data_IF_377044624073
#
_entry.id   IF_377044624073
#
_cell.length_a   1.000
_cell.length_b   1.000
_cell.length_c   1.000
_cell.angle_alpha   90.00
_cell.angle_beta   90.00
_cell.angle_gamma   90.00
#
_symmetry.space_group_name_H-M   'P 1'
#
loop_
_entity.id
_entity.type
_entity.pdbx_description
1 polymer ?
#
# COMPACT_ATOMS: atom_id res chain seq x y z
N UNK A 1 -20.88 6.57 -3.30
CA UNK A 1 -20.19 6.85 -4.48
C UNK A 1 -19.01 6.24 -4.17
N UNK A 2 -18.60 5.59 -5.12
CA UNK A 2 -16.69 4.93 -5.20
C UNK A 2 -17.68 3.19 -4.83
N UNK A 3 -18.96 2.92 -5.27
CA UNK A 3 -19.74 2.08 -4.77
C UNK A 3 -19.61 0.26 -5.43
N UNK A 4 -18.76 0.48 -6.39
CA UNK A 4 -17.81 -0.70 -7.24
C UNK A 4 -16.98 -0.85 -6.34
N UNK A 5 -16.17 -0.33 -5.57
CA UNK A 5 -15.31 -0.56 -4.88
C UNK A 5 -15.81 -1.05 -3.50
N UNK A 6 -16.83 -0.28 -2.97
CA UNK A 6 -17.48 -1.21 -1.84
C UNK A 6 -17.91 -2.49 -1.79
N UNK A 7 -18.82 -2.80 -2.64
CA UNK A 7 -18.91 -4.10 -3.78
C UNK A 7 -17.82 -5.05 -3.49
N UNK A 8 -16.73 -4.62 -4.35
CA UNK A 8 -15.94 -5.96 -3.91
C UNK A 8 -14.88 -6.02 -2.91
N UNK A 9 -15.78 -4.85 -1.82
CA UNK A 9 -15.19 -4.90 -0.19
C UNK A 9 -13.85 -4.35 0.23
N UNK A 10 -13.78 -3.46 -1.07
CA UNK A 10 -12.69 -1.94 -0.01
C UNK A 10 -13.56 -1.42 0.51
N UNK A 11 -12.41 -0.89 1.45
CA UNK A 11 -12.92 -0.02 2.98
C UNK A 11 -12.76 1.62 2.19
N UNK A 12 -13.95 2.61 2.48
CA UNK A 12 -13.56 3.68 1.97
C UNK A 12 -14.29 4.22 2.91
N UNK A 13 -13.66 5.30 3.26
CA UNK A 13 -13.37 7.14 4.32
C UNK A 13 -13.70 7.74 4.05
N UNK A 14 -14.52 8.73 3.81
CA UNK A 14 -14.10 10.28 3.67
C UNK A 14 -13.87 11.08 4.93
N UNK A 15 -13.01 12.23 5.29
CA UNK A 15 -12.58 12.56 6.26
C UNK A 15 -12.96 14.52 5.74
N UNK A 16 -13.17 15.38 6.47
CA UNK A 16 -13.39 16.60 6.54
C UNK A 16 -13.51 17.30 5.18
N UNK A 17 -15.47 16.39 5.21
CA UNK A 17 -15.83 17.13 3.72
C UNK A 17 -15.52 16.60 2.48
N UNK A 18 -14.42 15.58 2.37
CA UNK A 18 -14.02 14.78 1.30
C UNK A 18 -15.55 14.49 0.00
N UNK A 19 -15.88 14.08 0.93
CA UNK A 19 -17.31 13.56 0.11
C UNK A 19 -18.03 14.21 -0.80
N UNK A 20 -18.31 15.83 -0.23
CA UNK A 20 -19.03 16.44 -0.36
C UNK A 20 -18.24 17.10 -1.99
N UNK A 21 -16.98 17.82 -1.21
CA UNK A 21 -16.13 18.13 -2.69
C UNK A 21 -15.43 17.53 -3.48
N UNK A 22 -15.58 15.63 -3.69
CA UNK A 22 -15.63 15.22 -4.54
C UNK A 22 -16.80 14.71 -5.63
N UNK A 23 -17.50 14.76 -4.90
CA UNK A 23 -18.86 14.42 -5.66
C UNK A 23 -19.30 16.00 -6.49
N UNK A 24 -19.31 17.36 -6.15
CA UNK A 24 -19.53 18.27 -6.85
C UNK A 24 -18.43 18.75 -7.52
N UNK A 25 -17.16 18.80 -7.09
CA UNK A 25 -15.48 19.60 -7.82
C UNK A 25 -14.83 18.64 -8.65
N UNK A 26 -15.25 17.40 -8.31
CA UNK A 26 -14.35 16.07 -8.96
C UNK A 26 -14.56 14.77 -9.17
N UNK A 27 -15.94 15.04 -9.86
CA UNK A 27 -17.05 13.64 -10.46
C UNK A 27 -15.59 12.82 -11.45
N UNK A 28 -14.79 13.34 -12.44
CA UNK A 28 -13.75 12.53 -12.81
C UNK A 28 -12.94 11.68 -12.27
N UNK A 29 -12.52 12.64 -10.85
CA UNK A 29 -11.33 11.49 -10.08
C UNK A 29 -11.88 10.65 -9.43
N UNK A 30 -13.15 10.78 -9.14
CA UNK A 30 -13.85 9.20 -8.38
C UNK A 30 -14.01 8.29 -9.79
N UNK A 31 -14.03 8.62 -10.71
CA UNK A 31 -14.33 7.70 -11.60
C UNK A 31 -12.69 7.04 -12.12
N UNK A 32 -11.74 8.05 -12.39
CA UNK A 32 -10.83 7.20 -13.02
C UNK A 32 -10.29 6.39 -11.71
N UNK A 33 -10.56 6.94 -10.49
CA UNK A 33 -9.95 6.05 -9.49
C UNK A 33 -10.54 4.67 -8.96
N UNK A 34 -12.10 5.07 -8.93
CA UNK A 34 -13.08 4.21 -9.07
C UNK A 34 -12.72 2.57 -10.45
N UNK A 35 -12.47 3.27 -11.30
CA UNK A 35 -12.01 2.20 -12.30
C UNK A 35 -10.64 1.39 -12.14
N UNK A 36 -9.37 2.84 -11.55
CA UNK A 36 -8.10 1.85 -11.72
C UNK A 36 -8.11 0.76 -10.30
N UNK A 37 -8.63 1.30 -9.20
CA UNK A 37 -8.89 0.33 -7.95
C UNK A 37 -9.68 -0.80 -8.09
N UNK A 38 -10.86 -0.75 -9.31
CA UNK A 38 -11.51 -2.06 -9.08
C UNK A 38 -10.82 -3.34 -10.28
N UNK A 39 -10.02 -2.60 -11.05
CA UNK A 39 -8.97 -3.92 -11.73
C UNK A 39 -7.89 -3.95 -11.43
N UNK A 40 -7.41 -3.75 -9.79
CA UNK A 40 -6.12 -4.82 -9.23
C UNK A 40 -6.63 -5.85 -8.81
N UNK A 41 -6.01 -6.68 -9.62
CA UNK A 41 -5.49 -8.35 -8.81
C UNK A 41 -4.26 -8.20 -8.37
N UNK A 42 -3.85 -8.98 -7.31
CA UNK A 42 -2.06 -8.85 -6.56
C UNK A 42 -2.27 -10.44 -6.65
N UNK A 43 -1.96 -10.97 -7.66
CA UNK A 43 -1.55 -12.61 -7.70
C UNK A 43 -0.51 -12.98 -6.45
N UNK A 44 -0.99 -14.25 -5.51
CA UNK A 44 -0.27 -14.65 -4.34
C UNK A 44 0.96 -14.22 -4.53
N UNK A 45 1.81 -14.86 -5.52
CA UNK A 45 3.48 -14.97 -5.77
C UNK A 45 3.81 -14.13 -6.36
N UNK A 46 3.43 -12.37 -5.93
CA UNK A 46 3.50 -11.35 -5.92
C UNK A 46 3.63 -10.83 -4.21
N UNK A 47 2.56 -11.13 -3.79
CA UNK A 47 2.71 -11.05 -2.54
C UNK A 47 3.99 -11.96 -1.59
N UNK A 48 3.57 -12.89 -1.77
CA UNK A 48 5.23 -13.97 -1.80
C UNK A 48 7.00 -13.44 -2.31
N UNK A 49 6.72 -12.92 -3.68
CA UNK A 49 8.22 -12.75 -3.97
C UNK A 49 8.47 -11.68 -4.06
N UNK A 50 8.14 -10.44 -3.78
CA UNK A 50 8.68 -9.12 -3.62
C UNK A 50 9.44 -9.17 -2.36
N UNK A 51 10.84 -8.69 -2.38
CA UNK A 51 11.76 -8.65 -1.69
C UNK A 51 12.19 -7.25 -1.29
N UNK A 52 11.86 -6.67 -0.38
CA UNK A 52 12.45 -4.88 -0.16
C UNK A 52 12.03 -4.07 -1.19
N UNK A 53 11.46 -4.57 -2.79
CA UNK A 53 10.94 -3.33 -3.36
C UNK A 53 9.69 -3.48 -3.23
N UNK A 54 8.76 -2.40 -3.81
CA UNK A 54 7.45 -2.47 -4.58
C UNK A 54 6.38 -3.67 -5.16
N UNK A 55 5.29 -4.49 -5.03
CA UNK A 55 4.69 -5.68 -5.29
C UNK A 55 4.53 -4.94 -7.11
N UNK A 56 4.66 -5.93 -7.86
CA UNK A 56 4.21 -5.24 -9.54
C UNK A 56 2.42 -5.26 -9.43
N UNK A 57 1.75 -5.43 -8.84
CA UNK A 57 0.51 -5.30 -8.76
C UNK A 57 0.24 -3.85 -7.94
N UNK A 58 0.95 -3.42 -7.78
CA UNK A 58 1.27 -1.87 -6.96
C UNK A 58 1.59 -1.29 -8.17
N UNK A 59 2.72 -1.64 -9.49
CA UNK A 59 3.12 -0.93 -9.93
C UNK A 59 2.44 -1.10 -11.38
N UNK A 60 1.27 -2.12 -11.39
CA UNK A 60 0.45 -2.20 -12.61
C UNK A 60 -0.54 -0.53 -12.11
N UNK A 61 -1.36 -0.94 -10.94
CA UNK A 61 -2.01 0.55 -10.80
C UNK A 61 -1.75 1.54 -10.77
N UNK A 62 -0.07 1.89 -10.72
CA UNK A 62 0.31 2.75 -10.91
C UNK A 62 0.75 3.90 -12.46
N UNK A 63 0.56 2.41 -12.82
CA UNK A 63 0.81 2.71 -14.71
C UNK A 63 -1.03 3.40 -14.91
N UNK A 64 -1.65 2.30 -14.54
CA UNK A 64 -2.81 2.54 -14.99
C UNK A 64 -3.50 3.94 -14.81
N UNK A 65 -3.06 4.68 -13.59
CA UNK A 65 -3.05 6.07 -12.55
C UNK A 65 -2.43 6.94 -13.60
N UNK A 66 -0.95 6.62 -13.83
CA UNK A 66 -0.38 7.82 -14.58
C UNK A 66 -0.81 7.80 -16.07
N UNK A 67 -1.74 6.57 -16.84
CA UNK A 67 -2.22 6.63 -18.14
C UNK A 67 -3.89 7.50 -18.04
N UNK A 68 -4.06 7.93 -16.65
CA UNK A 68 -5.16 8.99 -16.64
C UNK A 68 -4.67 10.41 -16.01
N UNK A 69 -3.42 10.39 -15.88
CA UNK A 69 -2.57 11.67 -16.04
C UNK A 69 -2.64 12.00 -14.10
N UNK A 70 -2.64 11.01 -13.67
CA UNK A 70 -2.40 11.21 -12.32
C UNK A 70 -0.68 10.94 -12.15
N UNK A 71 0.37 11.82 -12.32
CA UNK A 71 1.27 11.52 -12.33
C UNK A 71 2.35 12.11 -10.97
N UNK A 72 3.19 11.63 -11.08
CA UNK A 72 4.71 12.14 -9.61
C UNK A 72 4.88 13.55 -10.00
N UNK A 73 4.54 14.63 -8.98
CA UNK A 73 4.60 15.90 -9.09
C UNK A 73 5.50 16.29 -7.71
N UNK A 74 6.37 17.12 -8.06
CA UNK A 74 7.29 18.19 -6.89
C UNK A 74 6.52 19.12 -6.40
N UNK A 75 6.03 19.21 -5.15
CA UNK A 75 5.26 20.47 -4.38
C UNK A 75 6.70 21.14 -4.05
N UNK A 76 6.81 22.98 -4.70
CA UNK A 76 7.98 23.61 -3.52
C UNK A 76 6.96 24.56 -3.18
N UNK A 77 7.45 25.23 -1.36
CA UNK A 77 6.57 25.89 -1.24
C UNK A 77 7.35 26.91 -0.98
N UNK A 78 7.42 27.88 -1.61
CA UNK A 78 8.64 29.05 -1.03
C UNK A 78 8.02 29.94 -0.25
N UNK A 79 8.92 30.58 1.24
CA UNK A 79 8.20 31.42 1.92
C UNK A 79 9.48 33.07 2.01
N UNK A 80 8.59 34.22 1.29
CA UNK A 80 9.61 35.28 1.25
C UNK A 80 8.72 36.26 2.20
N UNK A 81 9.22 36.81 3.19
CA UNK A 81 9.47 37.73 4.12
C UNK A 81 9.88 38.87 4.09
N UNK A 82 9.13 40.21 3.31
CA UNK A 82 9.80 41.56 3.37
C UNK A 82 10.49 41.46 2.06
N UNK A 83 10.88 40.48 0.99
CA UNK A 83 11.95 40.07 -0.10
C UNK A 83 12.68 39.29 0.19
N UNK A 84 12.91 38.90 1.31
CA UNK A 84 14.18 37.71 1.96
C UNK A 84 13.29 36.48 1.85
N UNK A 85 13.70 35.29 1.26
CA UNK A 85 13.53 34.11 1.19
C UNK A 85 13.91 33.34 2.42
N UNK A 86 13.27 32.78 3.02
CA UNK A 86 13.52 32.58 5.01
C UNK A 86 13.08 30.90 5.21
N UNK A 87 12.54 29.79 4.23
CA UNK A 87 12.20 28.62 3.78
C UNK A 87 11.86 28.40 2.96
N UNK A 88 12.55 27.28 2.03
CA UNK A 88 11.97 26.76 1.06
C UNK A 88 11.85 25.48 1.08
N UNK A 89 10.82 24.39 0.90
CA UNK A 89 10.52 22.79 1.57
C UNK A 89 9.86 22.55 -0.39
N UNK A 90 9.98 21.75 -0.16
CA UNK A 90 9.91 20.38 -1.56
C UNK A 90 9.10 19.09 -0.98
N UNK A 91 8.16 18.75 -1.24
CA UNK A 91 7.89 17.53 -0.99
C UNK A 91 7.26 17.02 -2.42
N UNK A 92 7.61 15.61 -2.90
CA UNK A 92 7.33 14.96 -3.81
C UNK A 92 6.02 13.84 -3.61
N UNK A 93 5.55 14.23 -4.01
CA UNK A 93 3.69 13.08 -4.14
C UNK A 93 4.10 12.26 -5.66
N UNK A 94 3.53 10.80 -5.21
CA UNK A 94 3.76 10.16 -5.93
C UNK A 94 2.53 10.48 -7.34
N UNK A 95 1.71 10.35 -6.87
CA UNK A 95 0.20 10.39 -7.64
C UNK A 95 -0.41 11.87 -7.90
N UNK A 96 -0.49 13.01 -8.53
CA UNK A 96 -1.33 14.14 -8.68
C UNK A 96 -2.04 14.33 -9.96
N UNK A 97 -3.15 14.58 -9.97
CA UNK A 97 -4.28 14.61 -10.40
C UNK A 97 -4.62 16.71 -10.51
N UNK A 98 -4.10 17.05 -11.91
CA UNK A 98 -4.80 18.17 -11.89
C UNK A 98 -5.91 18.34 -13.08
N UNK A 99 -6.93 19.16 -12.34
CA UNK A 99 -7.84 19.92 -12.70
C UNK A 99 -8.20 21.24 -13.15
N UNK A 100 -9.12 21.93 -13.87
CA UNK A 100 -9.20 23.24 -14.28
C UNK A 100 -9.22 24.50 -13.30
N UNK A 101 -8.52 25.48 -13.77
CA UNK A 101 -8.34 25.94 -12.40
C UNK A 101 -7.16 25.92 -11.14
N UNK A 102 -6.37 25.21 -11.57
CA UNK A 102 -5.12 24.63 -10.83
C UNK A 102 -5.43 23.67 -9.39
N UNK A 103 -6.74 23.27 -10.02
CA UNK A 103 -7.18 22.65 -8.42
C UNK A 103 -6.70 21.25 -8.69
N UNK A 104 -5.82 20.75 -7.25
CA UNK A 104 -5.10 19.31 -7.42
C UNK A 104 -5.92 18.57 -6.77
N UNK A 105 -5.54 17.20 -6.84
CA UNK A 105 -5.59 16.28 -6.21
C UNK A 105 -4.53 15.50 -5.87
N UNK A 106 -3.89 15.31 -4.60
CA UNK A 106 -2.76 14.60 -4.30
C UNK A 106 -3.42 12.99 -3.87
N UNK A 107 -2.21 12.06 -4.28
CA UNK A 107 -2.64 10.34 -3.85
C UNK A 107 -1.22 10.00 -3.44
N UNK A 108 -1.24 9.17 -2.21
CA UNK A 108 -0.30 8.16 -1.86
C UNK A 108 -0.45 6.84 -2.07
N UNK A 109 0.18 5.44 -2.81
CA UNK A 109 -0.10 3.99 -2.67
C UNK A 109 0.59 3.69 -1.62
N UNK A 110 0.09 3.21 -0.27
CA UNK A 110 1.09 2.75 0.83
C UNK A 110 0.71 1.27 0.90
N UNK A 111 1.51 0.64 0.22
CA UNK A 111 1.87 -1.11 0.05
C UNK A 111 2.34 -1.79 1.47
N UNK A 112 3.57 -1.15 1.83
CA UNK A 112 3.89 -2.34 3.19
C UNK A 112 5.36 -1.30 3.39
N UNK A 113 5.15 -0.08 3.56
CA UNK A 113 6.27 1.12 4.18
C UNK A 113 6.43 0.72 5.63
N UNK A 114 7.35 1.24 5.77
CA UNK A 114 7.57 1.59 7.75
C UNK A 114 6.63 2.46 8.31
N UNK A 115 5.86 2.22 9.18
CA UNK A 115 4.78 2.94 10.08
C UNK A 115 4.59 4.27 10.36
N UNK A 116 6.13 4.98 10.03
CA UNK A 116 6.38 6.13 10.33
C UNK A 116 5.61 7.34 8.52
N UNK A 117 5.34 6.32 7.68
CA UNK A 117 5.27 7.17 6.20
C UNK A 117 3.89 7.86 6.70
N UNK A 118 2.97 7.20 7.58
CA UNK A 118 1.28 7.98 7.28
C UNK A 118 1.57 9.10 7.79
N UNK A 119 2.18 9.14 9.27
CA UNK A 119 2.70 10.44 9.77
C UNK A 119 3.37 11.75 8.83
N UNK A 120 3.99 11.16 7.81
CA UNK A 120 4.88 12.17 7.05
C UNK A 120 4.06 12.40 5.86
N UNK A 121 3.15 12.10 5.22
CA UNK A 121 2.10 11.79 4.21
C UNK A 121 1.06 12.62 4.38
N UNK A 122 0.16 12.17 5.65
CA UNK A 122 -0.88 13.00 6.25
C UNK A 122 -0.69 14.61 6.35
N UNK A 123 0.92 15.11 7.04
CA UNK A 123 1.38 16.24 7.48
C UNK A 123 1.52 16.86 6.28
N UNK A 124 2.51 16.12 5.18
CA UNK A 124 2.50 16.96 3.73
C UNK A 124 1.06 17.32 3.48
N UNK A 125 -0.27 16.61 3.24
CA UNK A 125 -1.37 16.70 2.80
C UNK A 125 -2.28 17.72 3.18
N UNK A 126 -1.85 18.09 4.96
CA UNK A 126 -2.66 19.07 5.68
C UNK A 126 -1.84 20.50 5.38
N UNK A 127 -0.41 20.27 5.18
CA UNK A 127 0.27 21.70 4.47
C UNK A 127 0.36 21.66 3.06
N UNK A 128 -0.10 21.19 2.16
CA UNK A 128 -0.47 21.43 0.76
C UNK A 128 -1.73 21.99 1.13
N UNK A 129 -2.76 21.40 1.80
CA UNK A 129 -4.24 22.00 1.58
C UNK A 129 -4.30 23.48 2.37
N UNK A 130 -3.37 23.89 3.24
CA UNK A 130 -3.26 25.00 4.02
C UNK A 130 -2.73 25.73 3.17
N UNK A 131 -1.86 26.09 2.11
CA UNK A 131 -1.43 26.52 1.27
C UNK A 131 -2.02 26.44 0.09
N UNK A 132 -3.36 25.52 -0.17
CA UNK A 132 -3.91 26.08 -1.45
C UNK A 132 -3.27 25.74 -2.49
N UNK A 133 -2.60 24.57 -2.21
CA UNK A 133 -2.24 23.54 -3.21
C UNK A 133 -2.51 22.60 -4.06
N UNK A 134 -3.51 21.65 -2.53
CA UNK A 134 -4.48 20.64 -2.99
C UNK A 134 -5.65 20.71 -2.93
N UNK A 135 -6.82 19.97 -3.06
CA UNK A 135 -8.01 20.10 -2.41
C UNK A 135 -8.46 19.01 -1.49
N UNK A 136 -7.80 17.85 -1.78
CA UNK A 136 -8.08 16.38 -1.35
C UNK A 136 -6.93 15.97 -1.62
N UNK A 137 -6.22 15.37 0.06
CA UNK A 137 -5.21 14.17 -0.14
C UNK A 137 -6.02 12.39 -0.13
N UNK A 138 -5.31 11.79 -0.79
CA UNK A 138 -6.01 10.74 -1.30
C UNK A 138 -5.20 9.41 -0.44
N UNK A 139 -5.41 8.75 0.07
CA UNK A 139 -4.48 7.12 0.61
C UNK A 139 -5.08 6.04 0.11
N UNK A 140 -4.05 5.31 -0.62
CA UNK A 140 -4.42 3.76 -0.91
C UNK A 140 -3.40 2.73 0.08
N UNK A 141 -3.97 2.36 0.73
CA UNK A 141 -3.66 1.10 1.60
C UNK A 141 -3.47 -0.08 1.75
N UNK A 142 -3.32 -0.91 2.61
CA UNK A 142 -3.66 -2.43 2.56
C UNK A 142 -4.92 -2.10 3.97
N UNK A 143 -6.30 -3.04 3.46
CA UNK A 143 -7.14 -2.80 4.24
C UNK A 143 -7.38 -4.09 5.65
N UNK A 144 -8.07 -3.88 6.03
CA UNK A 144 -8.29 -4.83 7.75
C UNK A 144 -8.63 -5.88 6.77
N UNK A 145 -9.23 -6.27 6.06
CA UNK A 145 -9.65 -7.73 5.36
C UNK A 145 -8.54 -8.43 4.85
N UNK A 146 -7.11 -7.35 3.99
CA UNK A 146 -6.35 -7.99 3.66
C UNK A 146 -5.03 -8.08 4.59
N UNK A 147 -4.99 -7.16 5.56
CA UNK A 147 -4.58 -7.63 7.11
C UNK A 147 -4.10 -8.93 7.44
N UNK A 148 -5.50 -8.35 8.00
CA UNK A 148 -6.05 -9.87 9.01
C UNK A 148 -6.14 -11.35 8.05
N UNK A 149 -6.26 -11.36 6.71
CA UNK A 149 -6.64 -12.57 6.21
C UNK A 149 -4.80 -12.88 5.49
N UNK A 150 -3.86 -12.01 5.69
CA UNK A 150 -2.59 -12.32 4.88
C UNK A 150 -1.79 -13.66 5.78
N UNK A 151 -2.05 -14.06 6.91
CA UNK A 151 -1.72 -15.44 7.26
C UNK A 151 -2.20 -16.40 6.22
N UNK A 152 -3.56 -16.67 6.07
CA UNK A 152 -3.96 -17.53 6.03
C UNK A 152 -4.13 -17.47 4.13
N UNK A 153 -4.14 -16.74 3.59
CA UNK A 153 -3.21 -16.25 2.19
C UNK A 153 -2.31 -17.09 1.63
N UNK A 154 -1.41 -16.79 2.73
CA UNK A 154 -0.24 -17.28 2.66
C UNK A 154 0.28 -18.94 3.19
N UNK A 155 -0.68 -19.04 4.06
CA UNK A 155 -0.86 -20.31 4.13
C UNK A 155 -1.48 -21.35 3.34
N UNK A 156 -2.39 -20.89 2.42
CA UNK A 156 -3.25 -21.01 1.30
C UNK A 156 -1.57 -21.83 0.37
N UNK A 157 -1.52 -20.87 0.40
CA UNK A 157 0.08 -20.79 -0.94
C UNK A 157 0.70 -21.93 -0.63
N UNK A 158 1.41 -22.20 0.50
CA UNK A 158 1.99 -23.60 0.94
C UNK A 158 1.50 -24.49 0.97
N UNK A 159 0.41 -24.87 1.36
CA UNK A 159 -0.71 -26.11 1.12
C UNK A 159 -1.10 -26.54 -0.40
N UNK A 160 -1.03 -25.60 -0.84
CA UNK A 160 -1.68 -26.00 -2.53
C UNK A 160 -0.54 -26.33 -3.18
N UNK A 161 1.05 -25.70 -2.89
CA UNK A 161 2.21 -26.22 -3.29
C UNK A 161 2.91 -27.45 -2.54
N UNK A 162 2.16 -27.68 -1.94
CA UNK A 162 3.15 -28.83 -0.59
C UNK A 162 3.78 -28.27 -0.38
N UNK A 163 4.22 -27.46 0.39
CA UNK A 163 5.72 -26.86 0.73
C UNK A 163 6.21 -27.29 2.21
N UNK A 164 7.12 -27.95 2.24
CA UNK A 164 7.19 -28.78 3.37
C UNK A 164 8.60 -28.56 3.92
N UNK A 165 9.90 -28.01 2.82
CA UNK A 165 11.28 -27.48 3.61
C UNK A 165 11.36 -26.65 2.37
N UNK A 166 13.09 -26.04 2.94
CA UNK A 166 13.69 -24.70 2.27
C UNK A 166 13.72 -25.56 0.41
N UNK A 167 13.88 -26.84 -0.27
CA UNK A 167 14.00 -26.99 -1.02
C UNK A 167 12.55 -26.99 -2.11
N UNK A 168 11.80 -27.04 -1.26
CA UNK A 168 10.46 -26.63 -1.66
C UNK A 168 9.76 -24.99 -2.62
N UNK A 169 10.49 -24.33 -1.73
CA UNK A 169 10.32 -23.36 -1.74
C UNK A 169 11.41 -22.76 -3.04
N UNK A 170 13.06 -23.00 -2.90
CA UNK A 170 13.87 -22.53 -4.01
C UNK A 170 13.06 -23.39 -5.35
N UNK A 171 12.43 -24.41 -5.16
CA UNK A 171 12.04 -24.41 -6.40
C UNK A 171 10.30 -23.92 -7.11
N UNK A 172 9.85 -23.17 -5.56
CA UNK A 172 8.88 -21.88 -6.68
C UNK A 172 9.68 -20.96 -6.39
N UNK A 173 11.01 -20.56 -6.75
CA UNK A 173 12.13 -19.14 -6.90
C UNK A 173 11.81 -18.47 -5.60
N UNK A 174 11.85 -18.84 -4.52
CA UNK A 174 12.32 -18.37 -3.03
C UNK A 174 13.37 -18.79 -2.06
N UNK A 175 14.40 -18.16 -1.95
CA UNK A 175 15.62 -18.26 -1.21
C UNK A 175 15.84 -17.37 0.01
N UNK A 176 15.02 -18.27 1.03
CA UNK A 176 14.44 -17.17 2.54
C UNK A 176 16.57 -17.08 2.97
N UNK A 177 16.94 -15.98 3.19
CA UNK A 177 18.00 -15.23 3.65
C UNK A 177 18.45 -16.24 4.79
N UNK A 178 20.39 -16.45 5.15
CA UNK A 178 20.38 -17.53 6.41
C UNK A 178 19.63 -17.43 7.94
N UNK A 179 19.39 -15.67 7.64
CA UNK A 179 18.85 -15.50 9.13
C UNK A 179 17.15 -15.96 9.44
N UNK A 180 16.40 -16.00 8.22
CA UNK A 180 15.23 -16.38 8.12
C UNK A 180 15.13 -17.55 7.80
N UNK A 181 16.24 -18.40 7.46
CA UNK A 181 16.43 -19.99 7.40
C UNK A 181 16.60 -20.33 8.93
N UNK A 182 17.17 -19.97 9.75
CA UNK A 182 17.87 -20.43 10.98
C UNK A 182 15.95 -19.84 12.01
N UNK A 183 15.71 -18.88 12.07
CA UNK A 183 14.38 -18.67 12.84
C UNK A 183 13.54 -19.33 12.45
N UNK A 184 13.22 -19.87 11.25
CA UNK A 184 12.40 -20.61 10.85
C UNK A 184 12.63 -22.41 11.42
N UNK A 185 13.89 -22.83 11.48
CA UNK A 185 14.17 -24.19 11.99
C UNK A 185 14.43 -23.92 13.33
N UNK A 186 14.78 -23.00 14.04
CA UNK A 186 14.28 -22.58 15.38
C UNK A 186 12.89 -22.92 15.82
N UNK A 187 11.84 -22.70 15.19
CA UNK A 187 10.68 -23.11 15.62
C UNK A 187 10.23 -24.41 15.12
N UNK A 188 10.96 -25.46 14.21
CA UNK A 188 10.90 -26.99 13.57
C UNK A 188 11.02 -27.29 14.50
N UNK A 189 12.54 -27.17 15.12
CA UNK A 189 13.44 -27.86 16.02
C UNK A 189 12.92 -28.12 16.92
N UNK A 190 12.52 -26.70 17.88
CA UNK A 190 11.97 -27.00 19.24
C UNK A 190 11.66 -27.97 19.81
N UNK A 191 11.93 -28.47 21.18
CA UNK A 191 11.54 -29.37 21.75
C UNK A 191 9.97 -29.40 22.28
N UNK A 192 9.42 -28.42 23.15
CA UNK A 192 8.52 -28.60 23.03
C UNK A 192 7.30 -27.92 22.16
N UNK A 193 6.25 -28.65 21.61
CA UNK A 193 5.49 -28.00 20.77
C UNK A 193 6.15 -27.41 19.12
N UNK A 194 6.60 -28.71 18.79
CA UNK A 194 7.72 -28.23 17.48
C UNK A 194 6.17 -28.07 16.04
N UNK A 195 6.76 -26.72 15.53
CA UNK A 195 5.75 -26.39 14.41
C UNK A 195 6.15 -27.10 13.03
N UNK A 196 5.20 -28.02 11.92
CA UNK A 196 5.41 -28.05 11.25
C UNK A 196 6.24 -27.16 10.10
N UNK A 197 6.92 -27.28 9.20
CA UNK A 197 7.86 -26.31 8.71
C UNK A 197 7.04 -25.29 7.91
N UNK A 198 5.51 -25.81 7.20
CA UNK A 198 4.98 -24.82 6.74
C UNK A 198 4.25 -23.27 7.55
N UNK A 199 3.94 -23.92 8.73
CA UNK A 199 3.12 -23.49 9.77
C UNK A 199 4.65 -22.28 10.44
N UNK A 200 5.72 -22.58 10.53
CA UNK A 200 6.85 -22.02 11.25
C UNK A 200 7.30 -20.84 10.08
N UNK A 201 7.15 -21.39 8.58
CA UNK A 201 7.69 -20.61 7.69
C UNK A 201 6.56 -19.56 7.74
N UNK A 202 5.39 -19.69 7.28
CA UNK A 202 3.93 -18.85 6.98
C UNK A 202 4.03 -17.68 8.18
N UNK A 203 4.06 -18.15 9.14
CA UNK A 203 4.20 -17.04 10.35
C UNK A 203 5.42 -16.17 10.72
N UNK A 204 6.74 -16.64 10.35
CA UNK A 204 7.93 -15.91 10.21
C UNK A 204 7.80 -15.10 9.08
N UNK A 205 7.05 -15.31 7.95
CA UNK A 205 7.11 -14.36 6.83
C UNK A 205 6.22 -13.81 6.50
N UNK A 206 5.10 -13.90 7.21
CA UNK A 206 3.77 -12.99 7.24
C UNK A 206 4.29 -11.41 8.36
N UNK A 207 5.02 -12.17 9.82
CA UNK A 207 5.27 -10.99 10.58
C UNK A 207 6.62 -10.16 10.43
N UNK A 208 7.74 -10.99 9.89
CA UNK A 208 8.36 -9.94 9.54
C UNK A 208 8.58 -8.87 7.76
N UNK A 209 7.85 -9.54 6.95
CA UNK A 209 7.51 -9.03 5.61
C UNK A 209 5.99 -7.91 6.15
N UNK A 210 4.82 -8.59 6.89
CA UNK A 210 3.64 -7.74 7.00
C UNK A 210 3.21 -7.53 8.20
N UNK A 211 4.07 -7.21 9.46
CA UNK A 211 3.51 -7.01 11.00
C UNK A 211 3.34 -5.93 10.93
N UNK A 212 3.25 -5.92 12.44
CA UNK A 212 2.65 -4.49 12.86
C UNK A 212 3.45 -3.03 12.88
N UNK A 213 5.15 -3.48 12.06
CA UNK A 213 5.52 -2.07 12.07
C UNK A 213 5.50 -1.73 10.18
N UNK A 214 4.29 -2.56 9.89
CA UNK A 214 3.92 -1.65 8.37
C UNK A 214 2.92 -0.89 8.38
N UNK A 215 2.89 -0.57 6.75
CA UNK A 215 1.37 0.29 6.98
C UNK A 215 0.44 -0.25 6.25
N UNK A 216 -0.83 -0.03 6.77
CA UNK A 216 -2.32 -0.87 6.99
C UNK A 216 -3.10 0.06 7.93
N UNK A 217 -4.52 -0.62 7.37
CA UNK A 217 -5.25 0.07 7.54
C UNK A 217 -5.98 0.79 9.37
N UNK A 218 -5.56 -0.17 9.86
CA UNK A 218 -6.05 -0.34 11.40
C UNK A 218 -4.65 1.18 11.75
N UNK A 219 -3.43 0.80 11.31
CA UNK A 219 -2.64 1.90 11.73
C UNK A 219 -3.06 3.20 10.81
N UNK A 220 -3.03 3.19 9.84
CA UNK A 220 -3.68 4.68 9.91
C UNK A 220 -4.81 5.48 10.12
N UNK A 221 -6.21 4.65 10.63
CA UNK A 221 -6.97 5.13 11.22
C UNK A 221 -6.46 5.56 12.22
N UNK A 222 -6.03 4.91 13.15
CA UNK A 222 -5.19 5.08 14.36
C UNK A 222 -4.50 6.91 14.28
N UNK A 223 -4.43 7.19 13.38
CA UNK A 223 -3.46 8.70 13.40
C UNK A 223 -4.50 9.57 12.49
N UNK A 224 -5.38 8.76 11.88
CA UNK A 224 -6.55 9.96 11.60
C UNK A 224 -7.46 10.22 12.87
N UNK A 225 -8.13 9.45 13.28
CA UNK A 225 -8.78 9.18 14.65
C UNK A 225 -8.02 10.69 15.90
N UNK A 226 -6.93 10.52 15.37
CA UNK A 226 -6.01 11.38 16.49
C UNK A 226 -5.98 12.55 16.12
N UNK A 227 -6.66 12.84 14.86
CA UNK A 227 -6.18 14.23 14.15
C UNK A 227 -5.37 14.44 13.29
N UNK A 228 -4.35 13.67 12.88
CA UNK A 228 -3.05 13.80 12.03
C UNK A 228 -3.59 14.21 10.55
N UNK A 229 -3.43 14.72 9.90
CA UNK A 229 -3.68 15.27 8.67
C UNK A 229 -4.98 16.70 8.15
N UNK A 230 -5.56 17.03 9.98
CA UNK A 230 -6.38 17.76 9.37
C UNK A 230 -5.77 19.28 9.64
N UNK A 231 -6.44 19.78 9.32
CA UNK A 231 -8.26 20.31 8.31
C UNK A 231 -8.14 19.64 6.78
N UNK A 232 -7.31 19.06 6.14
CA UNK A 232 -7.06 18.55 4.76
C UNK A 232 -7.94 17.36 4.63
N UNK A 233 -8.89 17.70 3.11
CA UNK A 233 -10.23 16.59 3.34
C UNK A 233 -9.31 16.11 2.29
N UNK A 234 -9.67 13.97 3.31
CA UNK A 234 -9.34 13.36 3.27
C UNK A 234 -10.18 12.05 2.34
N UNK A 235 -9.66 11.19 1.53
CA UNK A 235 -10.12 10.02 1.01
C UNK A 235 -9.23 9.12 1.32
N UNK A 236 -10.05 8.18 2.37
CA UNK A 236 -8.83 6.75 2.70
C UNK A 236 -9.51 5.65 1.74
N UNK A 237 -8.69 4.87 1.22
CA UNK A 237 -9.11 3.50 0.78
C UNK A 237 -8.35 2.33 1.38
N UNK A 238 -8.94 1.32 1.69
CA UNK A 238 -8.53 -0.01 1.79
C UNK A 238 -8.47 -0.78 1.23
N UNK A 239 -7.66 -1.65 0.39
CA UNK A 239 -7.73 -2.41 -0.31
C UNK A 239 -7.62 -3.87 -0.05
N UNK A 240 -9.12 -4.74 -0.42
CA UNK A 240 -9.25 -5.76 -0.10
C UNK A 240 -8.36 -7.36 0.04
N UNK A 241 -8.88 -8.31 0.95
CA UNK A 241 -8.43 -9.59 0.55
C UNK A 241 -9.02 -10.45 -0.88
N UNK A 242 -9.70 -9.94 -1.29
CA UNK A 242 -10.82 -10.19 -2.34
C UNK A 242 -9.52 -10.15 -3.50
N UNK A 243 -8.94 -9.42 -3.52
CA UNK A 243 -7.65 -8.79 -4.56
C UNK A 243 -7.02 -10.08 -4.92
N UNK A 244 -6.55 -11.05 -3.93
CA UNK A 244 -5.39 -11.58 -4.27
C UNK A 244 -6.13 -12.50 -4.90
N UNK A 245 -5.17 -12.77 -6.04
CA UNK A 245 -5.56 -14.18 -6.70
C UNK A 245 -4.69 -15.28 -7.07
N UNK A 246 -5.26 -16.46 -7.15
CA UNK A 246 -4.42 -17.51 -7.16
C UNK A 246 -4.14 -18.50 -7.90
N UNK A 247 -3.06 -18.29 -8.67
CA UNK A 247 -2.92 -19.51 -9.86
C UNK A 247 -2.08 -20.50 -9.35
N UNK A 248 -2.04 -21.49 -9.94
CA UNK A 248 -1.90 -22.97 -8.88
C UNK A 248 -0.33 -23.43 -10.19
N UNK A 249 -0.39 -22.52 -11.49
CA UNK A 249 0.75 -22.59 -12.57
C UNK A 249 1.69 -21.18 -12.32
N UNK A 250 1.49 -20.56 -11.86
CA UNK A 250 2.28 -18.93 -11.65
C UNK A 250 3.88 -19.76 -11.18
N UNK A 251 4.86 -19.47 -11.65
CA UNK A 251 6.37 -18.95 -10.53
C UNK A 251 5.98 -18.06 -10.32
N UNK A 252 7.08 -17.91 -8.60
CA UNK A 252 7.26 -16.62 -8.61
C UNK A 252 9.03 -15.79 -9.24
N UNK A 253 8.26 -15.09 -10.21
CA UNK A 253 9.35 -14.18 -10.92
C UNK A 253 10.27 -14.18 -10.15
N UNK A 254 11.83 -14.45 -10.07
CA UNK A 254 12.85 -13.97 -9.81
C UNK A 254 12.92 -12.14 -10.04
N UNK A 255 13.10 -11.48 -8.79
CA UNK A 255 13.04 -9.99 -8.63
C UNK A 255 14.35 -10.01 -10.24
N UNK A 256 13.61 -8.81 -10.79
CA UNK A 256 15.33 -8.83 -11.75
C UNK A 256 15.95 -8.03 -10.90
N UNK A 257 17.33 -8.39 -10.92
CA UNK A 257 17.89 -8.04 -10.64
C UNK A 257 18.58 -7.13 -10.02
N UNK A 258 18.67 -6.21 -9.06
CA UNK A 258 19.23 -4.59 -8.74
C UNK A 258 20.47 -4.93 -9.76
N UNK A 259 20.07 -4.39 -11.31
CA UNK A 259 21.46 -3.74 -12.01
C UNK A 259 22.50 -2.95 -11.30
N UNK A 260 23.12 -3.35 -10.74
CA UNK A 260 24.74 -2.35 -9.90
C UNK A 260 24.53 -1.10 -10.71
#
# INVERSE_FOLDING_TARGET
>A
MLEKLREKGFEVEFYSHAEAILEKDFPEAVEELETSLAEIDIPITEIIGSGGGEAKGTQRLRRSLAARHWVKFNFEIKKTINGIERESISHEVDHVRTFEGNRLIAMEIEWNNKDPFFDRDLENFKRLHAEGAISIGVIVTRGSSLQDQMRDLVMRFTDERKISSFADLEAVGLDPTRRQKAAVMKRVERKKDPLPFRVAWTDHFVADKFGAATTHWRKLMDRVHRGVGNPCPLLLIGMPASIVSFNPEAVIEPEPGAEE
#
